data_IF_189802410013
#
_entry.id   IF_189802410013
#
_cell.length_a   1.000
_cell.length_b   1.000
_cell.length_c   1.000
_cell.angle_alpha   90.00
_cell.angle_beta   90.00
_cell.angle_gamma   90.00
#
_symmetry.space_group_name_H-M   'P 1'
#
loop_
_entity.id
_entity.type
_entity.pdbx_description
1 polymer ?
#
# COMPACT_ATOMS: atom_id res chain seq x y z
N UNK A 1 7.47 11.99 -13.82
CA UNK A 1 6.72 11.07 -12.76
C UNK A 1 6.16 10.01 -12.69
N UNK A 2 6.08 8.88 -12.52
CA UNK A 2 4.59 7.09 -12.78
C UNK A 2 4.20 6.99 -11.35
N UNK A 3 4.26 7.63 -10.38
CA UNK A 3 3.10 7.10 -9.36
C UNK A 3 1.94 7.03 -10.06
N UNK A 4 1.19 5.96 -9.72
CA UNK A 4 0.09 6.29 -9.89
C UNK A 4 -0.97 5.39 -8.53
N UNK A 5 -1.03 4.86 -7.98
CA UNK A 5 -1.77 4.32 -7.10
C UNK A 5 -0.64 4.39 -5.63
N UNK A 6 -1.51 4.74 -4.49
CA UNK A 6 -1.03 4.93 -3.14
C UNK A 6 -2.61 4.02 -2.38
N UNK A 7 -2.25 2.59 -2.20
CA UNK A 7 -2.83 1.23 -1.48
C UNK A 7 -3.26 1.84 -0.55
N UNK A 8 -2.43 2.28 0.55
CA UNK A 8 -2.33 1.92 1.93
C UNK A 8 -2.88 1.21 2.92
N UNK A 9 -1.89 -0.12 2.45
CA UNK A 9 -1.78 -1.35 3.30
C UNK A 9 -1.44 -1.13 4.50
N UNK A 10 -0.44 0.00 4.62
CA UNK A 10 -0.21 0.56 6.00
C UNK A 10 -0.09 2.22 6.07
N UNK A 11 -0.61 2.52 7.02
CA UNK A 11 -0.47 3.86 7.33
C UNK A 11 0.32 4.41 8.28
N UNK A 12 0.94 5.90 8.18
CA UNK A 12 1.29 6.37 8.78
C UNK A 12 1.02 7.43 10.01
N UNK A 13 0.89 6.88 11.08
CA UNK A 13 0.33 7.80 12.17
C UNK A 13 1.16 8.47 13.04
N UNK A 14 0.62 9.81 13.21
CA UNK A 14 1.60 10.93 14.45
C UNK A 14 1.04 11.20 15.44
N UNK A 15 2.50 10.57 16.39
CA UNK A 15 1.81 10.85 17.85
C UNK A 15 0.75 11.81 18.06
N UNK A 16 0.39 12.74 17.29
CA UNK A 16 0.19 14.11 18.09
C UNK A 16 -1.40 14.52 17.42
N UNK A 17 -1.79 13.28 16.90
CA UNK A 17 -3.04 13.01 16.06
C UNK A 17 -3.54 11.75 15.88
N UNK A 18 -4.99 11.59 15.60
CA UNK A 18 -5.51 10.17 15.28
C UNK A 18 -5.39 9.61 14.24
N UNK A 19 -5.35 10.70 13.46
CA UNK A 19 -6.03 10.30 11.60
C UNK A 19 -4.31 9.42 11.25
N UNK A 20 -4.41 8.65 10.57
CA UNK A 20 -3.64 8.00 9.71
C UNK A 20 -3.49 8.05 8.46
N UNK A 21 -2.32 8.40 8.07
CA UNK A 21 -2.36 8.58 6.24
C UNK A 21 -1.73 7.84 5.58
N UNK A 22 -2.09 7.82 4.39
CA UNK A 22 -1.25 7.18 3.17
C UNK A 22 -0.21 8.37 2.39
N UNK A 23 -0.77 9.45 2.52
CA UNK A 23 0.66 10.55 1.83
C UNK A 23 0.42 11.37 3.10
N UNK A 24 1.52 11.70 3.65
CA UNK A 24 2.07 13.00 4.21
C UNK A 24 3.07 13.42 4.37
N UNK A 25 2.93 14.79 4.04
CA UNK A 25 4.09 15.81 3.26
C UNK A 25 4.12 16.58 4.75
N UNK A 26 4.77 17.18 5.67
CA UNK A 26 5.50 17.32 6.72
C UNK A 26 6.88 18.79 6.47
N UNK A 27 6.74 20.06 6.73
CA UNK A 27 8.08 20.64 7.36
C UNK A 27 8.75 20.51 6.19
N UNK A 28 8.39 20.26 5.09
CA UNK A 28 9.25 20.69 3.98
C UNK A 28 9.35 21.81 3.08
N UNK A 29 10.54 22.17 2.75
CA UNK A 29 10.75 23.46 1.43
C UNK A 29 10.80 23.39 0.17
N UNK A 30 10.53 22.20 -0.44
CA UNK A 30 9.60 21.97 -1.94
C UNK A 30 8.86 23.27 -2.18
N UNK A 31 9.02 23.45 -3.44
CA UNK A 31 8.00 24.39 -3.84
C UNK A 31 6.77 23.94 -4.77
N UNK A 32 6.88 22.79 -5.37
CA UNK A 32 5.55 22.04 -5.95
C UNK A 32 6.24 20.75 -5.33
N UNK A 33 5.36 19.54 -5.48
CA UNK A 33 5.41 18.48 -5.37
C UNK A 33 4.25 17.25 -6.73
N UNK A 34 5.36 16.86 -7.36
CA UNK A 34 4.54 16.77 -8.89
C UNK A 34 4.03 15.07 -8.71
N UNK A 35 2.55 15.14 -8.80
CA UNK A 35 2.27 13.66 -8.78
C UNK A 35 1.34 13.60 -10.06
N UNK A 36 1.34 14.13 -11.43
CA UNK A 36 0.49 14.08 -12.46
C UNK A 36 -0.22 12.54 -12.95
N UNK A 37 0.49 11.46 -12.33
CA UNK A 37 0.12 10.29 -13.13
C UNK A 37 -0.89 9.86 -11.65
N UNK A 38 -0.73 10.21 -10.51
CA UNK A 38 -2.21 10.08 -9.17
C UNK A 38 -3.23 10.26 -9.26
N UNK A 39 -3.44 8.49 -9.52
CA UNK A 39 -5.32 8.27 -9.92
C UNK A 39 -5.98 7.49 -8.24
N UNK A 40 -5.99 7.69 -7.93
CA UNK A 40 -6.07 6.75 -6.68
C UNK A 40 -5.16 6.86 -5.09
N UNK A 41 -5.70 6.89 -4.44
CA UNK A 41 -5.60 6.29 -3.10
C UNK A 41 -6.67 6.04 -2.06
N UNK A 42 -6.31 4.38 -2.12
CA UNK A 42 -7.28 3.35 -1.84
C UNK A 42 -7.85 3.34 -0.14
N UNK A 43 -6.87 3.40 0.52
CA UNK A 43 -7.14 3.83 1.92
C UNK A 43 -6.29 4.93 2.71
N UNK A 44 -6.65 5.49 3.68
CA UNK A 44 -6.26 6.31 4.37
C UNK A 44 -5.80 7.61 3.84
N UNK A 45 -5.89 8.87 4.92
CA UNK A 45 -6.05 10.30 4.36
C UNK A 45 -4.74 10.57 4.05
N UNK A 46 -4.95 11.98 3.24
CA UNK A 46 -4.09 12.89 2.98
C UNK A 46 -3.44 13.86 3.81
N UNK A 47 -2.38 14.34 4.08
CA UNK A 47 -2.12 15.33 5.40
C UNK A 47 -0.81 16.13 4.12
N UNK A 48 -1.40 17.18 4.30
CA UNK A 48 -0.08 18.12 4.51
C UNK A 48 0.01 19.06 5.37
N UNK A 49 1.14 19.29 5.98
CA UNK A 49 0.86 19.90 7.63
C UNK A 49 2.79 20.89 7.17
N UNK A 50 2.55 22.16 7.40
CA UNK A 50 3.40 23.30 7.58
C UNK A 50 4.59 23.48 6.68
N UNK A 51 4.11 23.08 5.15
CA UNK A 51 5.05 23.12 3.72
C UNK A 51 5.05 24.55 3.12
N UNK A 52 5.89 25.06 3.83
CA UNK A 52 6.50 27.24 3.60
C UNK A 52 6.35 26.97 2.13
N UNK A 53 6.82 26.33 1.47
CA UNK A 53 7.25 26.63 -0.06
C UNK A 53 5.90 26.17 -0.96
N UNK A 54 4.77 25.01 -0.57
CA UNK A 54 4.63 24.28 -1.29
C UNK A 54 3.62 25.19 -2.15
N UNK A 55 2.86 24.83 -3.61
CA UNK A 55 1.87 25.29 -4.43
C UNK A 55 1.45 24.45 -4.48
N UNK A 56 0.22 24.97 -5.31
CA UNK A 56 -1.08 24.34 -5.80
C UNK A 56 -1.49 22.74 -5.34
N UNK A 57 -0.90 22.13 -4.27
CA UNK A 57 -1.78 21.61 -3.42
C UNK A 57 -2.93 21.48 -3.13
N UNK A 58 -3.77 22.68 -2.22
CA UNK A 58 -5.37 23.04 -3.08
C UNK A 58 -6.00 23.19 -4.08
N UNK A 59 -5.25 23.16 -5.03
CA UNK A 59 -6.28 23.15 -6.20
C UNK A 59 -6.49 21.83 -6.84
N UNK A 60 -5.63 20.91 -6.05
CA UNK A 60 -5.77 19.19 -6.45
C UNK A 60 -7.65 19.27 -5.77
N UNK A 61 -8.35 18.34 -6.60
CA UNK A 61 -9.81 17.69 -6.44
C UNK A 61 -9.00 16.57 -5.31
N UNK A 62 -9.37 16.42 -4.03
CA UNK A 62 -9.00 15.17 -3.38
C UNK A 62 -10.00 14.25 -3.11
N UNK A 63 -11.46 14.54 -3.67
CA UNK A 63 -12.47 13.76 -3.90
C UNK A 63 -12.18 12.81 -5.16
N UNK A 64 -11.41 13.19 -5.89
CA UNK A 64 -11.49 12.66 -7.19
C UNK A 64 -10.32 11.33 -6.88
N UNK A 65 -9.42 11.54 -6.11
CA UNK A 65 -8.18 10.54 -6.08
C UNK A 65 -8.44 9.66 -4.57
N UNK A 66 -8.94 10.39 -3.21
CA UNK A 66 -9.33 9.48 -2.67
C UNK A 66 -10.82 8.57 -2.75
N UNK A 67 -10.42 7.22 -2.53
CA UNK A 67 -11.24 6.57 -3.21
C UNK A 67 -12.37 6.06 -1.31
N UNK A 68 -11.54 5.86 -0.57
CA UNK A 68 -12.24 5.35 1.24
C UNK A 68 -12.80 6.58 1.47
N UNK A 69 -14.42 6.86 1.50
CA UNK A 69 -15.68 7.49 2.03
C UNK A 69 -15.14 8.84 3.05
N UNK A 70 -14.43 6.89 4.25
CA UNK A 70 -13.81 7.84 5.62
C UNK A 70 -12.74 8.45 5.45
N UNK A 71 -11.29 8.53 4.47
CA UNK A 71 -10.73 9.30 4.21
C UNK A 71 -10.90 10.44 4.04
N UNK A 72 -9.83 11.37 4.44
CA UNK A 72 -10.11 13.10 3.84
C UNK A 72 -8.51 12.94 4.07
N UNK A 73 -8.50 14.57 3.20
CA UNK A 73 -7.91 15.27 2.95
C UNK A 73 -7.52 16.63 4.26
N UNK A 74 -6.29 16.73 4.68
CA UNK A 74 -6.32 17.87 5.76
C UNK A 74 -5.18 18.76 5.49
N UNK A 75 -5.28 19.87 5.29
CA UNK A 75 -4.07 20.86 4.98
C UNK A 75 -4.25 21.47 6.08
N UNK A 76 -2.44 21.94 6.71
CA UNK A 76 -2.33 22.76 7.91
C UNK A 76 -1.14 23.89 7.75
N UNK A 77 -1.20 24.94 7.78
CA UNK A 77 -0.26 25.99 7.55
C UNK A 77 -0.46 27.05 8.48
N UNK A 78 0.57 26.69 9.87
CA UNK A 78 0.56 27.41 11.05
C UNK A 78 2.05 28.46 10.80
N UNK A 79 2.30 29.09 10.02
CA UNK A 79 2.98 30.34 10.15
C UNK A 79 2.31 31.59 10.31
N UNK A 80 2.77 32.07 10.78
CA UNK A 80 2.53 33.95 10.91
C UNK A 80 2.77 34.58 10.04
N UNK A 81 3.56 34.37 8.61
CA UNK A 81 3.92 34.74 7.75
C UNK A 81 2.62 34.30 6.95
N UNK A 82 1.56 35.17 6.00
CA UNK A 82 0.87 34.78 4.87
C UNK A 82 1.52 33.87 4.14
N UNK A 83 0.52 32.33 3.17
CA UNK A 83 1.32 32.06 2.33
C UNK A 83 1.77 32.72 1.42
N UNK A 84 2.89 32.11 0.30
CA UNK A 84 3.20 32.00 -1.21
C UNK A 84 2.09 32.78 -1.67
N UNK A 85 2.58 34.06 -2.52
CA UNK A 85 1.93 33.75 -4.02
C UNK A 85 2.28 32.60 -4.63
N UNK A 86 1.39 31.68 -5.10
CA UNK A 86 1.72 30.76 -6.03
C UNK A 86 1.44 30.94 -7.50
N UNK A 87 2.26 30.80 -8.05
CA UNK A 87 2.00 30.55 -9.94
C UNK A 87 -0.04 29.69 -10.57
N UNK A 88 -0.36 30.33 -11.44
CA UNK A 88 -1.66 29.74 -11.29
C UNK A 88 -1.28 28.41 -12.02
N UNK A 89 -2.26 27.55 -12.16
CA UNK A 89 -2.05 26.43 -13.52
C UNK A 89 -2.36 26.93 -14.72
N UNK A 90 -1.60 25.66 -15.57
CA UNK A 90 -1.71 25.85 -17.10
C UNK A 90 -3.56 26.41 -17.58
N UNK A 91 -3.14 27.11 -18.56
CA UNK A 91 -5.09 27.46 -19.02
C UNK A 91 -5.60 26.12 -19.56
N UNK A 92 -4.92 25.30 -19.78
CA UNK A 92 -5.26 23.76 -20.21
C UNK A 92 -5.82 23.03 -19.02
N UNK A 93 -5.42 23.33 -18.13
CA UNK A 93 -6.38 22.78 -16.89
C UNK A 93 -7.58 22.83 -16.44
N UNK A 94 -8.50 21.78 -16.64
CA UNK A 94 -10.05 21.97 -16.48
C UNK A 94 -10.02 22.36 -14.60
N UNK A 95 -9.33 21.87 -13.77
CA UNK A 95 -9.62 22.09 -12.52
C UNK A 95 -8.32 22.56 -11.79
N UNK A 96 -7.74 21.41 -11.18
CA UNK A 96 -6.63 21.75 -10.36
C UNK A 96 -5.29 21.05 -11.36
N UNK A 97 -3.99 21.35 -10.67
CA UNK A 97 -2.50 21.45 -11.33
C UNK A 97 -1.43 20.43 -9.48
N UNK A 98 -0.67 19.73 -10.12
CA UNK A 98 0.21 19.52 -9.53
C UNK A 98 1.44 20.19 -9.48
N UNK A 99 1.77 21.51 -10.10
CA UNK A 99 2.79 22.37 -10.59
C UNK A 99 2.38 22.83 -11.79
N UNK A 100 3.57 23.43 -12.20
CA UNK A 100 3.26 24.23 -13.69
C UNK A 100 3.55 23.49 -14.70
N UNK A 101 2.85 24.29 -16.20
CA UNK A 101 2.97 23.01 -16.99
C UNK A 101 1.62 22.59 -17.42
N UNK A 102 1.33 22.12 -18.64
CA UNK A 102 -0.06 21.52 -18.89
C UNK A 102 0.16 19.58 -18.72
N UNK A 103 1.27 19.08 -18.63
CA UNK A 103 1.31 18.15 -18.45
C UNK A 103 1.72 18.07 -16.36
N UNK A 104 1.23 18.58 -15.82
CA UNK A 104 1.27 18.73 -14.26
C UNK A 104 -0.40 19.00 -13.77
N UNK A 105 -1.26 18.98 -15.12
CA UNK A 105 -2.54 19.31 -15.23
C UNK A 105 -3.33 17.87 -14.17
N UNK A 106 -4.52 17.91 -13.21
CA UNK A 106 -5.05 16.73 -12.38
C UNK A 106 -5.89 16.11 -13.88
N UNK A 107 -5.77 15.22 -13.74
CA UNK A 107 -6.12 14.45 -14.38
C UNK A 107 -7.55 13.47 -14.16
N UNK A 108 -8.84 13.47 -14.41
CA UNK A 108 -10.35 12.85 -14.06
C UNK A 108 -11.05 11.55 -14.62
N UNK A 109 -11.06 10.77 -13.37
CA UNK A 109 -11.74 9.62 -13.94
C UNK A 109 -12.38 8.86 -12.89
N UNK A 110 -13.39 9.83 -12.20
CA UNK A 110 -14.49 9.42 -11.18
C UNK A 110 -15.45 10.13 -10.82
N UNK A 111 -15.25 11.64 -10.71
CA UNK A 111 -16.61 12.80 -10.58
C UNK A 111 -16.78 12.86 -12.34
N UNK A 112 -16.13 12.88 -13.38
CA UNK A 112 -16.64 13.03 -14.83
C UNK A 112 -17.58 12.16 -15.67
N UNK A 113 -17.75 11.07 -14.62
CA UNK A 113 -18.21 9.76 -15.18
C UNK A 113 -19.73 9.57 -15.44
N UNK A 114 -20.00 8.99 -15.85
CA UNK A 114 -21.93 8.53 -15.81
C UNK A 114 -22.17 8.19 -14.75
N UNK A 115 -23.53 8.77 -14.37
CA UNK A 115 -24.00 7.90 -13.09
C UNK A 115 -23.93 6.17 -12.85
N UNK A 116 -24.64 5.47 -14.20
CA UNK A 116 -24.06 4.06 -14.51
C UNK A 116 -23.12 3.54 -13.88
N UNK A 117 -21.48 4.11 -13.76
CA UNK A 117 -20.34 3.68 -13.44
C UNK A 117 -19.99 3.28 -11.77
N UNK A 118 -21.39 3.11 -11.31
CA UNK A 118 -21.24 2.49 -10.13
C UNK A 118 -19.75 2.72 -9.11
N UNK A 119 -20.08 4.01 -8.50
CA UNK A 119 -19.07 4.15 -8.03
C UNK A 119 -17.43 4.37 -8.12
N UNK A 120 -17.23 3.45 -9.54
CA UNK A 120 -16.53 3.42 -9.95
C UNK A 120 -15.62 4.41 -10.78
N UNK A 121 -14.81 3.51 -11.62
CA UNK A 121 -14.09 5.08 -12.65
C UNK A 121 -14.69 4.81 -14.22
N UNK A 122 -14.05 5.57 -15.12
CA UNK A 122 -14.55 6.04 -16.37
C UNK A 122 -13.27 6.84 -17.13
N UNK A 123 -13.39 5.97 -18.33
CA UNK A 123 -12.42 6.60 -19.47
C UNK A 123 -13.11 7.14 -20.55
N UNK A 124 -14.31 7.83 -20.03
CA UNK A 124 -15.52 8.57 -20.60
C UNK A 124 -16.63 9.29 -20.23
N UNK A 125 -17.94 9.87 -20.96
CA UNK A 125 -18.94 10.90 -20.04
C UNK A 125 -19.99 9.75 -20.26
N UNK A 126 -19.40 8.70 -21.32
CA UNK A 126 -21.12 8.09 -21.85
C UNK A 126 -20.99 6.58 -20.67
N UNK A 127 -22.27 6.11 -20.33
CA UNK A 127 -22.76 5.73 -19.54
C UNK A 127 -22.17 4.00 -20.17
N UNK A 128 -21.49 3.72 -21.17
CA UNK A 128 -20.67 2.67 -21.39
C UNK A 128 -19.29 2.73 -21.41
N UNK A 129 -19.08 3.41 -20.95
CA UNK A 129 -17.42 4.30 -20.56
C UNK A 129 -16.74 3.99 -19.40
N UNK A 130 -17.50 2.85 -18.98
CA UNK A 130 -17.13 2.88 -17.41
C UNK A 130 -15.74 1.86 -17.67
N UNK A 131 -15.10 2.10 -16.58
CA UNK A 131 -13.80 0.64 -16.20
C UNK A 131 -14.48 -0.08 -15.93
N UNK A 132 -14.15 -1.55 -16.27
CA UNK A 132 -14.17 -2.64 -15.23
C UNK A 132 -13.54 -2.56 -13.49
N UNK A 133 -14.81 -3.08 -12.56
CA UNK A 133 -14.89 -2.97 -11.33
C UNK A 133 -13.17 -3.72 -10.62
N UNK A 134 -12.43 -4.26 -11.28
CA UNK A 134 -11.06 -4.56 -11.11
C UNK A 134 -9.95 -3.75 -11.10
N UNK A 135 -10.55 -2.56 -12.15
CA UNK A 135 -9.80 -1.10 -11.99
C UNK A 135 -9.14 -0.77 -10.84
N UNK A 136 -8.30 -0.09 -10.34
CA UNK A 136 -8.11 1.32 -9.90
C UNK A 136 -7.11 2.35 -10.20
N UNK A 137 -8.07 3.48 -9.79
CA UNK A 137 -7.46 4.51 -10.50
C UNK A 137 -7.12 5.30 -12.41
N UNK A 138 -8.22 4.30 -13.03
CA UNK A 138 -8.91 4.20 -14.38
C UNK A 138 -8.78 3.31 -15.38
N UNK A 139 -9.26 3.48 -16.09
CA UNK A 139 -8.74 2.77 -17.72
C UNK A 139 -8.79 3.24 -18.92
N UNK A 140 -8.09 2.76 -20.07
CA UNK A 140 -8.24 3.02 -21.16
C UNK A 140 -9.61 2.45 -21.95
N UNK A 141 -9.98 1.59 -21.37
CA UNK A 141 -11.28 0.75 -22.03
C UNK A 141 -11.94 -0.47 -20.97
N UNK A 142 -13.41 -0.81 -21.47
CA UNK A 142 -13.93 -1.35 -20.24
C UNK A 142 -13.39 -2.96 -19.88
N UNK A 143 -12.48 -3.12 -20.30
CA UNK A 143 -12.04 -4.58 -19.96
C UNK A 143 -11.16 -5.05 -18.96
N UNK A 144 -10.61 -5.71 -17.98
CA UNK A 144 -10.38 -5.90 -17.18
C UNK A 144 -8.40 -5.22 -17.54
N UNK A 145 -8.04 -5.68 -19.23
CA UNK A 145 -6.63 -5.77 -19.75
C UNK A 145 -6.90 -4.08 -19.35
N UNK A 146 -7.53 -3.31 -20.10
CA UNK A 146 -7.59 -1.91 -19.82
C UNK A 146 -7.25 -1.09 -18.88
N UNK A 147 -7.42 -2.02 -17.77
CA UNK A 147 -7.08 -1.10 -16.42
C UNK A 147 -5.62 -0.18 -16.46
N UNK A 148 -5.12 0.60 -16.20
CA UNK A 148 -4.20 1.72 -15.56
C UNK A 148 -3.78 1.35 -14.51
N UNK A 149 -4.32 0.87 -13.04
CA UNK A 149 -3.52 -0.42 -12.64
C UNK A 149 -4.79 -0.95 -12.11
N UNK A 150 -4.66 -2.52 -11.35
CA UNK A 150 -5.64 -2.99 -10.60
C UNK A 150 -5.48 -2.99 -9.40
N UNK A 151 -6.77 -2.97 -8.87
CA UNK A 151 -7.42 -2.69 -7.38
C UNK A 151 -6.74 -3.82 -6.21
N UNK A 152 -6.97 -5.75 -7.25
CA UNK A 152 -6.48 -6.20 -6.38
C UNK A 152 -5.46 -7.16 -7.17
N UNK A 153 -5.62 -8.27 -7.75
CA UNK A 153 -4.25 -8.69 -8.45
C UNK A 153 -3.67 -8.08 -10.08
N UNK A 154 -2.82 -8.07 -10.28
CA UNK A 154 -1.82 -8.37 -11.61
C UNK A 154 -1.85 -9.05 -12.30
N UNK A 155 -2.08 -9.96 -13.35
CA UNK A 155 -1.78 -11.31 -13.78
C UNK A 155 -1.13 -10.64 -15.21
N UNK A 156 -0.71 -11.15 -15.91
CA UNK A 156 0.15 -10.69 -17.27
C UNK A 156 -0.67 -10.17 -18.04
N UNK A 157 -0.83 -8.65 -17.19
CA UNK A 157 -1.54 -7.66 -18.34
C UNK A 157 -3.47 -7.47 -18.14
N UNK A 158 -3.77 -8.29 -16.80
CA UNK A 158 -4.70 -8.56 -16.65
C UNK A 158 -5.46 -8.29 -15.51
N UNK A 159 -6.22 -7.35 -14.87
CA UNK A 159 -6.31 -6.87 -13.11
C UNK A 159 -7.52 -8.68 -12.88
N UNK A 160 -7.47 -9.29 -12.10
CA UNK A 160 -8.30 -10.29 -11.81
C UNK A 160 -8.53 -10.01 -9.92
N UNK A 161 -9.55 -11.02 -10.08
CA UNK A 161 -9.83 -11.07 -8.08
C UNK A 161 -8.90 -11.46 -7.48
N UNK A 162 -8.40 -12.82 -7.75
CA UNK A 162 -7.75 -13.85 -6.87
C UNK A 162 -6.83 -14.08 -8.17
N UNK A 163 -5.12 -14.85 -7.92
CA UNK A 163 -4.38 -15.32 -8.71
C UNK A 163 -4.72 -16.67 -9.36
N UNK A 164 -4.75 -17.31 -9.99
CA UNK A 164 -4.90 -18.92 -11.11
C UNK A 164 -4.64 -19.79 -9.94
N UNK A 165 -5.31 -20.57 -8.90
CA UNK A 165 -4.98 -21.24 -7.81
C UNK A 165 -4.03 -22.70 -8.69
N UNK A 166 -2.90 -22.59 -7.58
CA UNK A 166 -2.24 -24.15 -7.83
C UNK A 166 -2.75 -25.21 -8.10
N UNK A 167 -3.88 -25.47 -7.34
CA UNK A 167 -5.14 -26.75 -8.07
C UNK A 167 -6.42 -26.50 -8.54
N UNK A 168 -6.79 -27.15 -9.17
CA UNK A 168 -8.09 -27.49 -9.87
C UNK A 168 -8.68 -27.83 -9.66
N UNK A 169 -10.58 -28.41 -9.06
CA UNK A 169 -11.00 -29.21 -8.58
C UNK A 169 -11.72 -29.98 -9.87
N UNK A 170 -11.75 -31.38 -10.34
CA UNK A 170 -11.84 -32.16 -11.20
C UNK A 170 -13.35 -32.73 -11.17
N UNK A 171 -14.73 -32.40 -11.31
CA UNK A 171 -15.79 -32.84 -11.10
C UNK A 171 -16.17 -34.44 -11.81
N UNK A 172 -15.11 -35.18 -13.04
CA UNK A 172 -15.26 -36.10 -13.24
C UNK A 172 -14.30 -36.99 -12.25
N UNK A 173 -13.19 -36.58 -11.88
CA UNK A 173 -12.55 -37.39 -10.76
C UNK A 173 -12.71 -37.28 -9.50
N UNK A 174 -13.57 -36.61 -9.12
CA UNK A 174 -14.05 -35.76 -7.62
C UNK A 174 -12.59 -35.48 -6.61
N UNK A 175 -11.81 -35.44 -7.66
CA UNK A 175 -9.98 -35.21 -7.16
C UNK A 175 -9.29 -33.74 -7.60
N UNK A 176 -8.55 -32.95 -6.65
CA UNK A 176 -7.59 -31.91 -6.88
C UNK A 176 -7.03 -32.35 -7.84
N UNK A 177 -6.60 -31.46 -9.18
CA UNK A 177 -5.75 -31.74 -9.94
C UNK A 177 -4.74 -30.77 -9.58
N UNK A 178 -3.67 -30.91 -10.56
CA UNK A 178 -2.70 -29.51 -10.06
C UNK A 178 -2.79 -28.71 -11.85
N UNK A 179 -3.22 -27.57 -11.45
CA UNK A 179 -2.92 -26.13 -12.62
C UNK A 179 -1.85 -25.74 -13.15
N UNK A 180 -1.92 -26.41 -14.72
CA UNK A 180 -0.75 -26.08 -15.16
C UNK A 180 -0.41 -24.19 -15.15
N UNK A 181 -1.63 -23.80 -15.12
CA UNK A 181 -1.88 -22.38 -15.28
C UNK A 181 -1.59 -21.57 -14.16
N UNK A 182 -1.29 -22.16 -12.96
CA UNK A 182 -1.39 -21.81 -11.46
C UNK A 182 -0.38 -20.84 -11.07
N UNK A 183 -0.51 -19.77 -10.24
CA UNK A 183 0.66 -18.60 -9.99
C UNK A 183 0.26 -17.80 -8.41
N UNK A 184 1.55 -17.68 -7.69
CA UNK A 184 1.77 -17.19 -6.59
C UNK A 184 1.34 -15.84 -6.49
N UNK A 185 0.55 -15.74 -5.29
CA UNK A 185 -0.09 -14.44 -4.93
C UNK A 185 1.61 -13.64 -4.21
N UNK A 186 1.95 -12.65 -5.11
CA UNK A 186 3.06 -11.66 -4.54
C UNK A 186 2.17 -10.60 -4.25
N UNK A 187 2.34 -9.90 -3.11
CA UNK A 187 1.90 -8.81 -3.18
C UNK A 187 0.26 -8.45 -3.80
N UNK A 188 0.49 -7.74 -4.76
CA UNK A 188 -0.85 -7.51 -5.70
C UNK A 188 -0.40 -8.24 -7.23
N UNK A 189 0.21 -9.10 -7.57
CA UNK A 189 0.41 -9.31 -8.84
C UNK A 189 1.15 -10.89 -8.53
N UNK A 190 0.01 -11.76 -9.44
CA UNK A 190 0.26 -12.68 -9.84
C UNK A 190 2.18 -13.63 -10.18
N UNK A 191 2.82 -14.72 -9.54
CA UNK A 191 3.68 -15.00 -10.09
C UNK A 191 4.10 -16.13 -10.25
N UNK A 192 4.70 -16.63 -11.42
CA UNK A 192 4.86 -18.04 -11.23
C UNK A 192 5.99 -18.89 -10.75
N UNK A 193 7.06 -18.02 -9.52
CA UNK A 193 7.78 -18.49 -9.08
C UNK A 193 7.89 -17.48 -7.84
N UNK A 194 7.69 -17.66 -6.54
CA UNK A 194 8.21 -16.79 -5.72
C UNK A 194 9.59 -15.99 -5.50
N UNK A 195 9.85 -14.93 -5.16
CA UNK A 195 11.06 -14.38 -5.00
C UNK A 195 12.28 -15.21 -4.30
N UNK A 196 13.35 -15.58 -4.37
CA UNK A 196 14.28 -16.17 -3.04
C UNK A 196 14.07 -16.01 -1.98
N UNK A 197 13.82 -14.65 -1.59
CA UNK A 197 13.65 -14.20 -0.09
C UNK A 197 12.50 -13.94 0.64
N UNK A 198 11.68 -15.10 -0.29
CA UNK A 198 10.49 -15.50 0.38
C UNK A 198 10.16 -16.90 -0.02
N UNK A 199 8.97 -17.33 0.72
CA UNK A 199 8.70 -18.80 0.44
C UNK A 199 7.28 -19.10 0.15
N UNK A 200 7.20 -20.09 -0.14
CA UNK A 200 5.70 -20.34 -1.15
C UNK A 200 5.21 -21.39 0.06
N UNK A 201 3.88 -20.95 0.24
CA UNK A 201 2.69 -21.19 0.90
C UNK A 201 1.33 -21.16 0.58
N UNK A 202 0.77 -22.48 0.01
CA UNK A 202 -1.05 -22.37 -0.10
C UNK A 202 -0.94 -21.05 -1.60
N UNK A 203 -0.38 -21.19 -2.28
CA UNK A 203 -0.42 -20.62 -3.78
C UNK A 203 -0.32 -19.07 -3.32
N UNK A 204 0.41 -18.58 -2.08
CA UNK A 204 1.20 -17.20 -1.96
C UNK A 204 2.64 -16.89 -1.82
N UNK A 205 3.13 -16.11 -1.79
CA UNK A 205 4.45 -16.00 -1.22
C UNK A 205 4.51 -14.77 0.03
N UNK A 206 5.06 -16.01 0.77
CA UNK A 206 5.08 -15.46 2.37
C UNK A 206 6.12 -15.31 2.87
N UNK A 207 6.49 -14.61 3.97
CA UNK A 207 7.65 -14.19 4.34
C UNK A 207 9.02 -15.27 5.50
N UNK A 208 7.34 -16.15 6.25
CA UNK A 208 7.62 -16.62 7.15
C UNK A 208 6.18 -17.89 6.95
N UNK A 209 6.84 -18.88 7.55
CA UNK A 209 5.74 -19.82 7.65
C UNK A 209 4.52 -19.88 8.80
N UNK A 210 3.11 -20.14 8.25
CA UNK A 210 2.38 -20.24 9.76
C UNK A 210 2.72 -21.43 10.68
N UNK A 211 2.35 -20.66 12.14
CA UNK A 211 2.74 -21.85 13.55
C UNK A 211 2.39 -23.13 13.14
N UNK A 212 2.35 -24.16 12.74
CA UNK A 212 1.95 -25.60 12.29
C UNK A 212 2.96 -26.04 10.85
N UNK A 213 3.88 -25.08 10.13
CA UNK A 213 4.47 -25.51 8.93
C UNK A 213 6.09 -25.03 9.40
N UNK A 214 6.64 -25.79 8.54
CA UNK A 214 8.19 -24.98 8.77
C UNK A 214 8.78 -24.89 7.25
N UNK A 215 9.94 -23.92 7.42
CA UNK A 215 10.41 -23.42 6.22
C UNK A 215 11.03 -24.82 5.77
N UNK A 216 11.18 -25.31 4.54
CA UNK A 216 12.23 -26.03 3.73
C UNK A 216 12.04 -25.90 2.43
N UNK A 217 13.27 -26.35 1.81
CA UNK A 217 13.61 -26.10 -0.05
C UNK A 217 12.99 -24.78 -0.18
N UNK A 218 12.44 -23.62 0.41
CA UNK A 218 11.94 -22.75 -0.14
C UNK A 218 10.10 -22.76 0.12
N UNK A 219 9.56 -23.82 0.39
CA UNK A 219 8.34 -23.87 0.77
C UNK A 219 7.97 -24.09 1.98
N UNK A 220 6.65 -24.14 2.54
CA UNK A 220 6.33 -24.27 3.78
C UNK A 220 6.20 -25.77 4.12
N UNK A 221 6.26 -26.35 4.60
CA UNK A 221 5.94 -27.80 4.77
C UNK A 221 5.24 -28.07 6.13
N UNK A 222 4.38 -28.85 6.61
CA UNK A 222 3.73 -29.48 7.91
C UNK A 222 5.01 -29.88 8.73
N UNK A 223 4.83 -29.43 9.84
CA UNK A 223 6.30 -30.16 10.96
C UNK A 223 5.67 -31.74 11.26
N UNK A 224 6.71 -32.22 11.60
CA UNK A 224 6.74 -33.42 12.04
C UNK A 224 6.93 -33.72 13.31
N UNK A 225 5.72 -33.63 14.05
CA UNK A 225 6.00 -33.21 15.46
C UNK A 225 5.83 -32.00 16.12
N UNK A 226 6.46 -31.21 17.45
CA UNK A 226 6.61 -30.68 17.31
C UNK A 226 7.04 -29.17 16.58
N UNK A 227 6.78 -27.80 16.02
CA UNK A 227 7.49 -27.02 15.18
C UNK A 227 8.55 -26.66 16.13
N UNK A 228 9.59 -26.08 15.04
CA UNK A 228 10.28 -25.38 15.56
C UNK A 228 10.27 -24.02 16.43
N UNK A 229 10.26 -23.72 17.54
CA UNK A 229 10.08 -22.26 17.98
C UNK A 229 10.34 -21.71 17.99
N UNK A 230 9.99 -20.49 17.00
CA UNK A 230 10.01 -18.92 16.13
C UNK A 230 9.84 -18.43 17.42
N UNK A 231 10.56 -17.53 17.19
CA UNK A 231 10.68 -16.14 18.54
C UNK A 231 11.07 -14.83 17.24
N UNK A 232 10.10 -14.11 17.64
CA UNK A 232 10.51 -12.51 16.99
C UNK A 232 11.04 -11.81 17.99
N UNK A 233 12.13 -11.04 17.31
CA UNK A 233 12.71 -10.20 17.61
C UNK A 233 11.92 -8.51 17.69
N UNK A 234 11.49 -8.13 19.48
CA UNK A 234 11.07 -6.85 19.56
C UNK A 234 12.27 -5.82 19.90
N UNK A 235 12.28 -4.74 19.09
CA UNK A 235 13.21 -4.00 18.70
C UNK A 235 15.09 -4.10 18.86
N UNK A 236 15.22 -4.64 19.72
CA UNK A 236 16.47 -4.60 20.54
C UNK A 236 16.51 -5.73 21.42
N UNK A 237 17.65 -6.51 21.75
CA UNK A 237 18.10 -7.56 22.59
C UNK A 237 18.23 -6.31 23.91
N UNK A 238 17.69 -7.04 25.05
CA UNK A 238 17.50 -6.07 26.41
C UNK A 238 17.45 -7.13 27.79
N UNK A 239 17.78 -6.83 28.73
CA UNK A 239 18.02 -7.65 29.81
C UNK A 239 16.48 -8.51 29.96
N UNK A 240 15.80 -7.38 30.30
CA UNK A 240 14.23 -7.52 30.36
C UNK A 240 13.32 -8.52 28.96
N UNK A 241 13.79 -8.75 27.73
CA UNK A 241 13.28 -9.76 26.82
C UNK A 241 14.46 -10.65 26.43
N UNK A 242 16.13 -10.81 26.85
CA UNK A 242 16.48 -11.80 26.80
C UNK A 242 15.92 -13.50 27.01
N UNK A 243 15.20 -13.63 27.75
CA UNK A 243 14.46 -14.60 28.36
C UNK A 243 13.40 -15.10 27.19
N UNK A 244 12.86 -14.36 26.63
CA UNK A 244 11.57 -14.75 25.71
C UNK A 244 12.17 -15.76 24.29
N UNK A 245 13.80 -15.40 24.18
CA UNK A 245 14.89 -16.61 23.39
C UNK A 245 14.81 -17.76 24.13
N UNK A 246 14.54 -18.18 25.09
CA UNK A 246 14.53 -19.54 25.74
C UNK A 246 14.19 -20.77 24.55
N UNK A 247 14.66 -21.68 24.54
CA UNK A 247 14.34 -22.87 23.65
C UNK A 247 13.73 -22.05 22.05
N UNK A 248 14.28 -21.02 21.63
CA UNK A 248 14.19 -20.79 20.22
C UNK A 248 15.08 -21.20 19.35
N UNK A 249 14.44 -21.58 17.98
CA UNK A 249 15.44 -22.46 17.16
C UNK A 249 15.29 -21.45 16.06
N UNK A 250 14.32 -20.76 15.66
CA UNK A 250 14.14 -20.05 14.58
C UNK A 250 14.03 -18.87 14.60
N UNK A 251 14.77 -17.75 14.65
CA UNK A 251 14.33 -16.08 15.05
C UNK A 251 14.10 -15.55 13.68
N UNK A 252 12.41 -14.79 14.09
CA UNK A 252 11.93 -14.13 13.03
C UNK A 252 12.54 -12.53 13.43
N UNK A 253 13.41 -12.12 11.97
CA UNK A 253 13.56 -10.82 12.60
C UNK A 253 15.74 -10.36 12.42
N UNK A 254 15.85 -9.34 13.21
CA UNK A 254 17.21 -9.17 12.90
C UNK A 254 17.55 -8.96 14.71
N UNK A 255 18.70 -9.58 14.60
CA UNK A 255 19.22 -9.27 16.04
C UNK A 255 19.91 -8.29 16.61
N UNK A 256 20.12 -7.06 17.66
CA UNK A 256 20.26 -5.68 17.46
C UNK A 256 21.05 -6.10 18.48
N UNK A 257 22.18 -5.71 18.90
CA UNK A 257 23.34 -5.58 20.39
C UNK A 257 23.14 -4.27 20.37
N UNK A 258 23.27 -3.58 21.40
CA UNK A 258 23.73 -2.06 21.19
C UNK A 258 24.20 -2.16 22.60
N UNK A 259 25.18 -0.89 22.98
CA UNK A 259 25.51 -0.56 24.00
C UNK A 259 24.85 -0.40 25.32
N UNK A 260 23.37 -0.23 25.35
CA UNK A 260 22.40 -0.06 26.14
C UNK A 260 21.70 -1.51 26.66
N UNK A 261 21.93 -2.37 25.46
CA UNK A 261 21.89 -4.22 25.96
C UNK A 261 22.45 -4.46 27.34
N UNK A 262 23.93 -3.59 27.52
CA UNK A 262 24.63 -4.30 28.59
C UNK A 262 24.60 -3.36 29.85
N UNK A 263 24.62 -1.75 29.06
CA UNK A 263 24.86 -0.99 30.12
C UNK A 263 23.39 -0.41 31.01
N UNK A 264 22.29 -0.86 30.44
CA UNK A 264 21.00 -0.52 31.13
C UNK A 264 19.87 -0.42 30.18
N UNK A 265 18.97 -1.03 29.91
CA UNK A 265 18.00 -0.72 28.68
C UNK A 265 16.68 0.20 29.34
N UNK A 266 16.37 1.55 28.90
CA UNK A 266 15.42 2.54 29.52
C UNK A 266 14.45 1.74 28.49
N UNK A 267 12.86 1.01 28.57
CA UNK A 267 12.16 1.19 27.95
C UNK A 267 11.14 2.59 27.99
N UNK A 268 10.59 3.02 26.68
CA UNK A 268 9.25 4.03 26.76
C UNK A 268 8.43 3.42 26.55
N UNK A 269 7.33 3.49 27.10
CA UNK A 269 5.88 2.97 26.73
C UNK A 269 5.02 4.28 25.93
N UNK A 270 3.79 3.66 25.21
CA UNK A 270 3.52 4.84 24.52
C UNK A 270 2.40 5.83 25.15
N UNK A 271 2.59 5.64 26.69
CA UNK A 271 2.14 6.91 27.39
C UNK A 271 3.13 7.64 28.18
N UNK A 272 4.20 7.66 27.17
CA UNK A 272 5.45 8.40 27.46
C UNK A 272 5.97 8.19 29.24
N UNK A 273 5.37 7.07 29.16
CA UNK A 273 6.44 6.71 31.34
C UNK A 273 8.20 5.98 30.78
N UNK A 274 8.38 6.04 31.84
CA UNK A 274 9.91 5.63 32.22
C UNK A 274 9.21 3.91 32.65
N UNK A 275 9.59 2.96 31.35
CA UNK A 275 9.69 1.43 32.67
C UNK A 275 11.10 1.16 32.58
N UNK A 276 11.52 0.34 34.17
CA UNK A 276 12.89 -0.03 33.64
C UNK A 276 12.59 -1.72 33.18
#
# INVERSE_FOLDING_TARGET
>A
PRLQIIRGRTLFKMNVRNEEFALLVILSKMYTLELPALRDVLIGNVGVFNNYNLCHFKTINWKEIITDPKSKYVFVYNFTSPERDCPPCHKNCEKGCWGEGEENCQKFSKENCSPQCYQGRCFGPNPRECCHLFCAGGCTGPKQSDCIACRNFYDDGVCTQECPPMKIYSPITYSWQDNPNGKYAYGATCVKNCPEHLLKDNGACVRSCPPDKKAHEGACVPCNGPCPKTCRVDPFIHSGNIDTFKGCTVIEGNILILQNTFEGYQHFYPNYTFGA
#
